data_IF_358770087706
#
_entry.id   IF_358770087706
#
_cell.length_a   1.000
_cell.length_b   1.000
_cell.length_c   1.000
_cell.angle_alpha   90.00
_cell.angle_beta   90.00
_cell.angle_gamma   90.00
#
_symmetry.space_group_name_H-M   'P 1'
#
loop_
_entity.id
_entity.type
_entity.pdbx_description
1 polymer ?
#
# COMPACT_ATOMS: atom_id res chain seq x y z
N UNK A 1 16.42 6.13 14.44
CA UNK A 1 14.77 6.69 13.15
C UNK A 1 14.38 8.01 13.83
N UNK A 2 14.09 8.79 13.06
CA UNK A 2 12.76 9.83 12.85
C UNK A 2 11.98 9.88 11.44
N UNK A 3 11.03 10.37 12.10
CA UNK A 3 10.35 10.44 10.73
C UNK A 3 9.66 11.89 10.86
N UNK A 4 10.24 12.27 9.24
CA UNK A 4 9.66 14.08 9.23
C UNK A 4 8.82 13.44 8.29
N UNK A 5 7.49 14.65 8.88
CA UNK A 5 6.34 15.39 7.94
C UNK A 5 6.61 16.38 7.53
N UNK A 6 6.76 16.85 5.77
CA UNK A 6 6.17 18.42 5.49
C UNK A 6 4.49 18.36 5.20
N UNK A 7 4.05 18.88 5.49
CA UNK A 7 2.40 19.69 4.73
C UNK A 7 2.62 20.57 4.34
N UNK A 8 1.93 20.57 2.81
CA UNK A 8 1.62 21.87 1.81
C UNK A 8 0.28 21.86 1.36
N UNK A 9 -0.25 22.51 0.99
CA UNK A 9 -1.35 22.94 0.30
C UNK A 9 -1.42 23.65 -0.93
N UNK A 10 -1.85 22.79 -2.22
CA UNK A 10 -2.42 23.20 -3.19
C UNK A 10 -3.33 23.57 -3.66
N UNK A 11 -3.97 24.20 -4.32
CA UNK A 11 -5.06 24.80 -5.07
C UNK A 11 -5.47 24.14 -6.08
N UNK A 12 -5.75 22.79 -6.04
CA UNK A 12 -6.05 21.87 -7.14
C UNK A 12 -7.37 22.73 -8.22
N UNK A 13 -7.26 22.85 -9.47
CA UNK A 13 -8.38 24.07 -10.25
C UNK A 13 -8.90 22.63 -11.21
N UNK A 14 -7.84 21.27 -11.22
CA UNK A 14 -8.60 20.44 -12.31
C UNK A 14 -7.55 19.39 -11.83
N UNK A 15 -8.14 17.82 -11.22
CA UNK A 15 -7.02 16.63 -11.89
C UNK A 15 -7.94 15.53 -12.21
N UNK A 16 -7.47 15.51 -13.46
CA UNK A 16 -7.79 14.29 -14.60
C UNK A 16 -7.79 12.68 -13.94
N UNK A 17 -7.24 12.64 -13.13
CA UNK A 17 -7.07 11.20 -12.42
C UNK A 17 -7.31 11.11 -10.68
N UNK A 18 -8.81 10.98 -10.41
CA UNK A 18 -9.66 10.02 -10.70
C UNK A 18 -10.55 11.43 -10.83
N UNK A 19 -11.26 11.73 -12.51
CA UNK A 19 -12.24 12.89 -12.60
C UNK A 19 -13.24 13.24 -11.66
N UNK A 20 -12.84 14.28 -10.34
CA UNK A 20 -13.32 15.35 -9.42
C UNK A 20 -13.35 16.46 -9.84
N UNK A 21 -14.51 16.64 -10.34
CA UNK A 21 -14.91 17.95 -11.12
C UNK A 21 -15.56 18.57 -9.86
N UNK A 22 -14.48 19.27 -8.97
CA UNK A 22 -14.63 20.10 -7.52
C UNK A 22 -13.77 21.14 -7.15
N UNK A 23 -13.87 22.05 -7.15
CA UNK A 23 -13.63 23.00 -6.48
C UNK A 23 -12.80 23.00 -5.14
N UNK A 24 -12.02 21.83 -4.83
CA UNK A 24 -11.05 21.31 -3.61
C UNK A 24 -9.95 22.06 -3.79
N UNK A 25 -9.57 22.08 -2.82
CA UNK A 25 -8.48 22.42 -1.92
C UNK A 25 -7.67 20.81 -1.98
N UNK A 26 -6.40 20.55 -2.28
CA UNK A 26 -5.49 19.47 -2.25
C UNK A 26 -4.58 19.82 -1.36
N UNK A 27 -5.01 18.31 -0.61
CA UNK A 27 -3.32 18.39 0.68
C UNK A 27 -1.98 17.58 -0.01
N UNK A 28 -1.07 18.15 0.26
CA UNK A 28 0.15 17.37 0.44
C UNK A 28 0.27 16.99 1.11
N UNK A 29 0.95 15.81 1.49
CA UNK A 29 1.32 14.94 2.83
C UNK A 29 3.08 14.61 2.08
N UNK A 30 4.12 15.51 2.64
CA UNK A 30 5.51 14.57 2.39
C UNK A 30 6.05 14.04 3.92
N UNK A 31 6.28 13.28 3.15
CA UNK A 31 7.04 12.00 4.73
C UNK A 31 8.36 11.40 4.22
N UNK A 32 9.21 11.55 4.88
CA UNK A 32 10.86 11.40 4.77
C UNK A 32 11.13 11.08 5.90
N UNK A 33 12.02 9.57 6.35
CA UNK A 33 12.71 8.93 6.95
C UNK A 33 14.10 8.91 7.43
N UNK A 34 14.14 9.79 8.42
CA UNK A 34 15.96 10.71 8.91
C UNK A 34 15.94 8.64 9.77
N UNK A 35 17.37 8.09 8.66
CA UNK A 35 18.11 6.94 10.09
C UNK A 35 19.25 7.33 10.67
N UNK A 36 19.72 6.53 11.64
CA UNK A 36 21.56 6.74 11.71
C UNK A 36 21.99 5.96 10.95
N UNK A 37 23.50 6.08 11.24
CA UNK A 37 24.17 5.34 10.03
C UNK A 37 24.01 3.57 10.72
N UNK A 38 23.60 2.43 12.12
CA UNK A 38 23.81 1.90 11.88
C UNK A 38 22.44 1.11 11.84
N UNK A 39 21.74 2.09 11.59
CA UNK A 39 20.02 1.40 11.30
C UNK A 39 19.98 1.28 9.69
N UNK A 40 21.25 1.85 8.61
CA UNK A 40 21.10 1.81 7.58
C UNK A 40 21.80 0.99 7.25
N UNK A 41 22.79 0.37 8.10
CA UNK A 41 23.76 -0.86 7.96
C UNK A 41 22.92 -2.12 7.95
N UNK A 42 22.10 -1.80 9.43
CA UNK A 42 21.01 -3.28 9.40
C UNK A 42 19.97 -2.90 8.15
N UNK A 43 19.57 -2.15 7.35
CA UNK A 43 18.46 -2.00 6.70
C UNK A 43 19.37 -2.76 5.23
N UNK A 44 20.56 -2.47 4.87
CA UNK A 44 20.99 -3.07 4.42
C UNK A 44 21.50 -4.21 3.86
N UNK A 45 21.91 -4.67 5.69
CA UNK A 45 22.35 -6.26 5.74
C UNK A 45 21.24 -6.95 5.37
N UNK A 46 19.84 -6.78 5.87
CA UNK A 46 18.28 -7.58 5.94
C UNK A 46 18.02 -7.01 4.67
N UNK A 47 18.23 -6.48 3.41
CA UNK A 47 17.63 -5.64 2.13
C UNK A 47 15.96 -5.53 2.54
N UNK A 48 15.86 -4.60 3.60
CA UNK A 48 14.06 -3.92 4.17
C UNK A 48 14.01 -3.04 3.72
N UNK A 49 14.76 -2.65 2.33
CA UNK A 49 14.67 -1.48 1.60
C UNK A 49 13.57 -1.67 0.74
N UNK A 50 13.45 -3.42 0.27
CA UNK A 50 12.33 -3.76 -0.54
C UNK A 50 11.45 -4.27 0.05
N UNK A 51 11.45 -4.05 1.80
CA UNK A 51 10.14 -4.30 2.38
C UNK A 51 8.56 -3.33 1.48
N UNK A 52 7.36 -4.29 1.36
CA UNK A 52 6.44 -3.51 1.53
C UNK A 52 6.00 -2.75 2.59
N UNK A 53 6.25 -1.61 3.28
CA UNK A 53 5.12 -0.86 4.50
C UNK A 53 4.07 -0.95 4.71
N UNK A 54 3.46 -0.57 3.10
CA UNK A 54 1.94 -0.60 2.99
C UNK A 54 1.28 -1.28 1.94
N UNK A 55 1.04 -2.64 2.41
CA UNK A 55 0.23 -3.53 0.99
C UNK A 55 -1.07 -3.15 0.84
N UNK A 56 -1.06 -2.66 -0.51
CA UNK A 56 -2.06 -1.84 -0.85
C UNK A 56 -3.43 -3.06 -0.73
N UNK A 57 -4.20 -2.77 -0.26
CA UNK A 57 -6.00 -3.80 -0.94
C UNK A 57 -6.33 -3.90 -1.86
N UNK A 58 -5.40 -4.71 -2.50
CA UNK A 58 -5.80 -5.07 -3.79
C UNK A 58 -7.33 -5.39 -4.43
N UNK A 59 -8.36 -5.50 -3.81
CA UNK A 59 -9.62 -5.92 -3.86
C UNK A 59 -10.46 -4.21 -3.39
N UNK A 60 -9.81 -3.41 -3.08
CA UNK A 60 -10.75 -2.12 -3.14
C UNK A 60 -10.04 -1.39 -3.79
N UNK A 61 -9.09 -1.35 -4.35
CA UNK A 61 -7.79 -0.69 -5.66
C UNK A 61 -8.42 -1.30 -7.19
N UNK A 62 -8.83 -2.50 -7.07
CA UNK A 62 -9.53 -2.77 -8.07
C UNK A 62 -11.22 -2.39 -8.21
N UNK A 63 -11.83 -2.66 -6.57
CA UNK A 63 -13.11 -1.44 -6.81
C UNK A 63 -13.22 -0.08 -7.36
N UNK A 64 -12.13 0.69 -6.66
CA UNK A 64 -11.81 1.91 -7.33
C UNK A 64 -11.81 2.09 -8.65
N UNK A 65 -10.93 0.98 -9.10
CA UNK A 65 -10.72 1.25 -10.93
C UNK A 65 -11.62 1.03 -11.59
N UNK A 66 -12.68 0.18 -11.27
CA UNK A 66 -14.16 -0.32 -12.14
C UNK A 66 -14.36 0.94 -12.58
N UNK A 67 -15.04 2.00 -11.51
CA UNK A 67 -16.18 3.18 -11.84
C UNK A 67 -15.28 4.00 -13.10
N UNK A 68 -14.34 4.54 -13.17
CA UNK A 68 -13.34 5.34 -14.13
C UNK A 68 -13.33 4.30 -15.25
N UNK A 69 -13.01 3.20 -14.93
CA UNK A 69 -12.73 2.62 -16.36
C UNK A 69 -14.52 2.26 -17.13
N UNK A 70 -15.07 2.04 -16.24
CA UNK A 70 -16.74 1.75 -16.78
C UNK A 70 -16.96 3.21 -17.87
N UNK A 71 -16.86 4.37 -16.97
CA UNK A 71 -17.11 5.23 -17.88
C UNK A 71 -16.35 6.02 -19.11
N UNK A 72 -14.79 5.69 -18.98
CA UNK A 72 -14.38 5.82 -20.40
C UNK A 72 -15.22 4.38 -21.28
N UNK A 73 -15.34 3.35 -20.76
CA UNK A 73 -15.96 2.53 -21.70
C UNK A 73 -17.50 2.59 -22.43
N UNK A 74 -18.27 3.19 -21.24
CA UNK A 74 -19.19 4.13 -21.91
C UNK A 74 -19.26 4.75 -22.90
N UNK A 75 -18.37 5.66 -22.80
CA UNK A 75 -18.32 7.13 -24.32
C UNK A 75 -18.01 6.14 -25.15
N UNK A 76 -16.69 5.58 -24.89
CA UNK A 76 -16.29 4.33 -25.54
C UNK A 76 -17.00 3.85 -27.09
N UNK A 77 -18.16 3.29 -26.03
CA UNK A 77 -18.83 2.54 -26.58
C UNK A 77 -19.81 3.47 -27.77
N UNK A 78 -20.38 4.59 -27.09
CA UNK A 78 -21.54 5.55 -27.81
C UNK A 78 -20.42 5.62 -29.00
N UNK A 79 -19.62 6.14 -29.10
CA UNK A 79 -18.60 6.60 -30.18
C UNK A 79 -18.82 5.59 -31.16
N UNK A 80 -18.24 4.60 -30.62
CA UNK A 80 -17.98 2.97 -31.54
C UNK A 80 -19.27 2.73 -32.29
N UNK A 81 -20.37 3.02 -31.82
CA UNK A 81 -22.02 2.53 -32.05
C UNK A 81 -22.20 4.19 -32.96
N UNK A 82 -21.96 4.55 -33.10
CA UNK A 82 -22.01 5.91 -34.36
C UNK A 82 -21.68 5.50 -35.28
N UNK A 83 -20.49 5.23 -35.44
CA UNK A 83 -19.29 4.82 -36.52
C UNK A 83 -19.37 3.56 -37.16
N UNK A 84 -19.97 2.52 -36.60
CA UNK A 84 -19.55 0.92 -36.59
C UNK A 84 -20.75 0.25 -36.75
N UNK A 85 -20.87 -1.46 -36.70
CA UNK A 85 -22.03 -1.95 -36.42
C UNK A 85 -21.85 -2.74 -34.85
N UNK A 86 -23.02 -3.30 -34.40
CA UNK A 86 -23.04 -3.36 -32.86
C UNK A 86 -22.28 -4.45 -32.39
N UNK A 87 -21.74 -5.10 -33.06
CA UNK A 87 -20.83 -6.33 -32.62
C UNK A 87 -19.41 -5.88 -32.38
N UNK A 88 -19.10 -4.93 -33.45
CA UNK A 88 -17.52 -4.32 -33.54
C UNK A 88 -17.49 -3.16 -32.08
N UNK A 89 -18.62 -2.51 -31.62
CA UNK A 89 -18.74 -1.57 -30.61
C UNK A 89 -18.74 -1.87 -29.43
N UNK A 90 -19.62 -3.34 -29.41
CA UNK A 90 -19.27 -3.86 -28.05
C UNK A 90 -18.06 -4.59 -27.65
N UNK A 91 -17.36 -5.15 -28.81
CA UNK A 91 -15.83 -5.79 -28.91
C UNK A 91 -14.77 -4.31 -28.29
N UNK A 92 -15.00 -3.21 -29.25
CA UNK A 92 -13.92 -2.21 -28.90
C UNK A 92 -14.43 -1.85 -27.34
N UNK A 93 -15.61 -1.57 -26.80
CA UNK A 93 -15.68 -1.00 -25.55
C UNK A 93 -15.31 -2.30 -24.51
N UNK A 94 -15.49 -3.61 -24.83
CA UNK A 94 -14.98 -4.55 -23.61
C UNK A 94 -12.94 -4.47 -23.75
N UNK A 95 -13.09 -3.99 -24.90
CA UNK A 95 -11.38 -4.41 -24.85
C UNK A 95 -10.58 -2.77 -23.73
N UNK A 96 -11.50 -1.56 -24.58
CA UNK A 96 -11.09 -0.45 -23.21
C UNK A 96 -11.72 -0.24 -22.09
N UNK A 97 -12.92 -1.15 -21.44
CA UNK A 97 -13.04 -1.51 -20.33
C UNK A 97 -11.88 -2.36 -19.71
N UNK A 98 -11.32 -3.37 -19.93
CA UNK A 98 -10.29 -4.39 -19.59
C UNK A 98 -8.75 -3.53 -19.91
N UNK A 99 -8.67 -2.97 -20.87
CA UNK A 99 -6.97 -2.09 -20.76
C UNK A 99 -7.16 -0.91 -19.86
N UNK A 100 -7.95 -0.05 -19.55
CA UNK A 100 -8.39 1.09 -18.75
C UNK A 100 -8.22 0.47 -17.18
N UNK A 101 -8.91 -0.69 -17.29
CA UNK A 101 -9.07 -1.28 -15.77
C UNK A 101 -7.66 -1.52 -15.22
N UNK A 102 -6.80 -2.42 -16.22
CA UNK A 102 -5.64 -2.42 -16.14
C UNK A 102 -4.48 -1.80 -15.63
N UNK A 103 -4.94 -0.43 -16.54
CA UNK A 103 -4.04 0.83 -16.24
C UNK A 103 -4.26 1.40 -14.88
N UNK A 104 -5.66 1.82 -14.84
CA UNK A 104 -6.03 2.47 -13.65
C UNK A 104 -5.25 1.55 -12.12
N UNK A 105 -5.81 0.18 -12.43
CA UNK A 105 -5.14 -0.75 -11.51
C UNK A 105 -4.10 -0.53 -11.16
N UNK A 106 -2.69 -0.36 -11.88
CA UNK A 106 -1.82 -0.51 -12.19
C UNK A 106 -1.26 1.10 -11.14
N UNK A 107 -2.43 2.24 -11.67
CA UNK A 107 -1.94 3.52 -11.39
C UNK A 107 -2.18 3.83 -9.82
N UNK A 108 -3.03 3.12 -9.22
CA UNK A 108 -4.03 3.01 -8.22
C UNK A 108 -3.32 2.08 -7.17
N UNK A 109 -2.46 0.88 -7.53
CA UNK A 109 -1.12 0.21 -6.80
C UNK A 109 -0.24 0.97 -6.39
N UNK A 110 -0.71 2.17 -5.74
CA UNK A 110 0.65 2.75 -4.72
C UNK A 110 1.25 2.00 -3.82
N UNK A 111 2.25 0.65 -4.04
CA UNK A 111 2.50 0.08 -3.02
C UNK A 111 4.17 0.93 -2.99
N UNK A 112 3.94 1.08 -1.57
CA UNK A 112 4.50 2.27 -0.12
C UNK A 112 5.91 1.32 0.26
N UNK A 113 7.15 1.66 -0.39
CA UNK A 113 8.83 0.92 -0.23
C UNK A 113 9.43 1.67 0.73
N UNK A 114 10.02 0.99 1.75
CA UNK A 114 10.92 1.55 2.94
C UNK A 114 12.00 2.85 1.88
N UNK A 115 12.23 2.28 0.60
CA UNK A 115 13.15 2.70 0.02
C UNK A 115 13.01 4.34 -0.37
N UNK A 116 11.29 4.15 -1.00
CA UNK A 116 11.11 5.79 -0.96
C UNK A 116 10.66 7.07 -0.14
N UNK A 117 10.99 6.22 1.19
CA UNK A 117 11.07 7.20 2.41
C UNK A 117 12.32 7.55 2.65
N UNK A 118 13.30 7.13 2.06
CA UNK A 118 14.81 7.19 2.30
C UNK A 118 15.44 7.88 1.28
N UNK A 119 15.17 8.19 0.09
CA UNK A 119 15.67 9.01 -1.27
C UNK A 119 14.93 10.30 -1.20
N UNK A 120 14.85 10.95 -0.10
CA UNK A 120 14.38 12.37 -0.41
C UNK A 120 13.09 12.24 0.11
N UNK A 121 12.57 11.27 0.76
CA UNK A 121 10.92 11.35 1.03
C UNK A 121 9.82 10.88 -0.28
N UNK A 122 8.47 10.89 0.08
CA UNK A 122 7.72 10.81 -0.86
C UNK A 122 6.34 11.67 -0.50
N UNK A 123 5.86 12.23 -1.58
CA UNK A 123 4.84 12.94 -1.19
C UNK A 123 3.49 12.35 -1.51
N UNK A 124 2.30 11.92 -1.10
CA UNK A 124 0.94 11.86 -0.81
C UNK A 124 -0.41 12.79 -1.13
N UNK A 125 -0.66 12.45 -2.16
CA UNK A 125 -1.94 13.68 -2.15
C UNK A 125 -2.99 13.10 -1.46
N UNK A 126 -3.81 13.91 -0.78
CA UNK A 126 -4.84 13.85 0.16
C UNK A 126 -5.89 14.72 -0.71
N UNK A 127 -7.47 14.23 -0.23
CA UNK A 127 -7.93 15.16 -0.31
C UNK A 127 -9.25 15.98 0.53
N UNK A 128 -8.42 15.09 1.86
CA UNK A 128 -9.41 16.01 2.91
C UNK A 128 -8.49 15.82 3.66
N UNK A 129 -8.47 17.31 5.21
CA UNK A 129 -7.67 17.21 6.14
C UNK A 129 -7.79 15.88 7.06
N UNK A 130 -8.97 15.37 7.64
CA UNK A 130 -9.44 14.30 7.89
C UNK A 130 -8.57 12.95 7.03
N UNK A 131 -8.31 12.79 5.91
CA UNK A 131 -7.42 12.25 5.31
C UNK A 131 -5.99 12.40 5.93
N UNK A 132 -5.83 13.27 5.47
CA UNK A 132 -3.67 13.71 5.66
C UNK A 132 -3.89 13.35 7.50
N UNK A 133 -4.86 13.24 8.15
CA UNK A 133 -4.13 13.29 9.90
C UNK A 133 -4.59 11.63 9.61
N UNK A 134 -5.65 11.28 9.29
CA UNK A 134 -5.90 9.32 9.27
C UNK A 134 -4.38 8.77 8.27
N UNK A 135 -3.77 9.61 6.97
CA UNK A 135 -2.39 8.83 6.67
C UNK A 135 -1.54 9.41 7.26
N UNK A 136 -0.68 10.29 8.18
CA UNK A 136 -0.19 10.92 9.04
C UNK A 136 0.01 9.98 10.32
N UNK A 137 -0.96 9.56 11.02
CA UNK A 137 -1.40 8.68 12.02
C UNK A 137 -0.61 7.21 11.30
N UNK A 138 -1.07 7.08 10.47
CA UNK A 138 -1.06 5.54 9.88
C UNK A 138 0.51 5.48 9.27
N UNK A 139 1.54 6.48 8.87
CA UNK A 139 3.02 6.00 8.35
C UNK A 139 3.16 6.21 9.91
N UNK A 140 3.30 7.10 10.77
CA UNK A 140 3.89 7.33 12.04
C UNK A 140 3.55 5.63 12.63
N UNK A 141 2.50 4.99 12.84
CA UNK A 141 2.72 3.64 13.22
C UNK A 141 2.74 2.58 12.88
N UNK A 142 2.81 2.76 11.14
CA UNK A 142 3.88 1.75 10.30
C UNK A 142 5.48 1.92 10.23
N UNK A 143 5.58 3.26 10.57
CA UNK A 143 7.43 3.38 10.74
C UNK A 143 7.79 3.17 12.38
N UNK A 144 6.38 3.16 13.01
CA UNK A 144 6.75 2.25 14.38
C UNK A 144 6.70 0.82 14.66
N UNK A 145 6.08 0.19 14.39
CA UNK A 145 6.63 -1.00 13.58
C UNK A 145 8.25 -1.77 13.02
N UNK A 146 8.19 -0.94 11.76
CA UNK A 146 9.71 -1.18 10.91
C UNK A 146 10.26 -0.70 12.33
N UNK A 147 11.10 -0.15 13.00
CA UNK A 147 11.86 0.42 14.05
C UNK A 147 12.06 -0.96 15.03
N UNK A 148 10.85 -1.48 15.29
CA UNK A 148 10.71 -2.50 16.33
C UNK A 148 11.11 -3.71 15.76
N UNK A 149 11.12 -3.89 14.40
CA UNK A 149 11.59 -4.83 13.58
C UNK A 149 12.93 -4.79 13.46
N UNK A 150 13.30 -2.96 13.07
CA UNK A 150 15.03 -3.35 12.93
C UNK A 150 15.84 -3.45 14.50
N UNK A 151 14.93 -3.05 15.43
CA UNK A 151 15.75 -3.27 16.95
C UNK A 151 15.60 -4.93 17.00
N UNK A 152 14.78 -5.83 16.83
CA UNK A 152 14.39 -7.42 17.03
C UNK A 152 15.64 -7.75 16.13
N UNK A 153 15.82 -6.97 14.55
CA UNK A 153 17.25 -7.37 13.86
C UNK A 153 18.61 -7.03 14.73
N UNK A 154 18.69 -6.79 15.19
CA UNK A 154 20.07 -6.58 15.94
C UNK A 154 20.23 -8.05 16.79
N UNK A 155 19.36 -8.68 16.70
CA UNK A 155 19.34 -10.07 17.74
C UNK A 155 19.26 -10.90 16.88
N UNK A 156 18.76 -10.97 15.94
CA UNK A 156 18.43 -12.44 14.59
C UNK A 156 19.08 -13.37 14.95
N UNK A 157 20.31 -13.04 15.02
CA UNK A 157 21.60 -13.94 14.86
C UNK A 157 21.87 -14.56 16.32
N UNK A 158 21.37 -14.19 17.20
CA UNK A 158 21.50 -14.80 18.68
C UNK A 158 20.73 -15.90 18.47
N UNK A 159 20.85 -17.22 19.31
CA UNK A 159 20.60 -18.02 19.65
C UNK A 159 19.01 -17.57 20.99
N UNK A 160 17.99 -17.57 20.77
CA UNK A 160 17.15 -17.40 21.92
C UNK A 160 16.91 -18.81 22.59
N UNK A 161 17.05 -19.30 24.02
CA UNK A 161 16.93 -20.30 25.00
C UNK A 161 15.39 -20.08 25.34
N UNK A 162 14.78 -20.87 24.90
CA UNK A 162 13.07 -20.81 25.43
C UNK A 162 13.33 -22.18 26.21
N UNK A 163 13.19 -21.72 27.52
CA UNK A 163 12.82 -22.82 28.50
C UNK A 163 11.88 -24.06 28.33
N UNK A 164 12.19 -24.82 28.09
CA UNK A 164 10.71 -25.78 27.54
C UNK A 164 10.76 -26.31 29.20
N UNK A 165 9.73 -25.64 30.42
CA UNK A 165 9.56 -26.41 31.32
C UNK A 165 8.61 -27.72 31.12
N UNK A 166 9.20 -28.67 32.01
CA UNK A 166 8.82 -30.02 31.60
C UNK A 166 6.90 -29.89 32.67
N UNK A 167 6.50 -30.72 31.24
CA UNK A 167 4.86 -30.96 31.59
C UNK A 167 4.26 -31.65 32.62
N UNK A 168 3.76 -31.54 33.46
CA UNK A 168 3.25 -32.48 34.19
C UNK A 168 2.39 -34.16 33.62
N UNK A 169 3.20 -35.33 33.99
CA UNK A 169 3.15 -35.94 33.25
C UNK A 169 1.54 -36.37 32.79
N UNK A 170 0.56 -36.21 33.22
CA UNK A 170 -0.71 -36.54 33.27
C UNK A 170 -1.20 -35.62 31.66
N UNK A 171 -0.38 -34.48 31.69
CA UNK A 171 -0.61 -33.48 30.86
C UNK A 171 0.01 -33.87 29.11
N UNK A 172 1.44 -34.26 29.51
CA UNK A 172 1.80 -34.54 28.49
C UNK A 172 1.60 -35.90 27.92
N UNK A 173 1.31 -36.97 28.78
CA UNK A 173 0.85 -38.28 27.99
C UNK A 173 -0.58 -38.15 27.01
N UNK A 174 -1.57 -37.01 27.73
CA UNK A 174 -2.94 -36.16 27.26
C UNK A 174 -2.81 -35.84 25.45
N UNK A 175 -1.24 -34.97 25.20
CA UNK A 175 -1.25 -33.96 24.56
C UNK A 175 -0.23 -35.03 23.74
N UNK A 176 0.73 -35.97 24.06
CA UNK A 176 1.00 -37.32 22.78
C UNK A 176 0.08 -38.07 22.25
N UNK A 177 -0.94 -38.43 23.02
CA UNK A 177 -1.99 -39.08 22.56
C UNK A 177 -2.87 -38.76 21.40
N UNK A 178 -2.59 -36.92 21.76
CA UNK A 178 -3.68 -36.11 20.56
C UNK A 178 -2.90 -35.81 19.56
N UNK A 179 -1.58 -35.92 19.79
CA UNK A 179 -0.48 -35.89 18.35
C UNK A 179 -0.57 -36.59 17.60
N UNK A 180 -0.22 -38.23 18.02
CA UNK A 180 -0.14 -39.03 17.82
C UNK A 180 -1.17 -39.85 16.57
N UNK A 181 -2.22 -39.05 16.65
CA UNK A 181 -4.02 -39.23 16.14
C UNK A 181 -4.27 -38.02 15.11
N UNK A 182 -3.57 -37.58 14.72
CA UNK A 182 -3.23 -36.59 13.23
C UNK A 182 -2.21 -37.40 12.71
#
# INVERSE_FOLDING_TARGET
MKLLFGRAQKSAVFSLVPLRLGTGVMFHLHAELELDEEEKQLLKKYKFERAVIVASDTMDDLKKSIRPAALVAIVAFGLAWLLMSLGAAIAIAFLVFCLMTAVYFNAMREQILVSDFLNGGRSFPCDSVVELIHKEAFLENTCGYLRQVLESAKHWNDREIIPIAALDKKVAKLIVLRGSSA
#
